data_IF_406010435086
#
_entry.id   IF_406010435086
#
_cell.length_a   1.000
_cell.length_b   1.000
_cell.length_c   1.000
_cell.angle_alpha   90.00
_cell.angle_beta   90.00
_cell.angle_gamma   90.00
#
_symmetry.space_group_name_H-M   'P 1'
#
loop_
_entity.id
_entity.type
_entity.pdbx_description
1 polymer ?
#
# COMPACT_ATOMS: atom_id res chain seq x y z
N UNK A 1 -17.17 -23.09 19.65
CA UNK A 1 -16.68 -22.10 18.68
C UNK A 1 -15.40 -21.45 19.45
N UNK A 2 -14.03 -21.84 19.28
CA UNK A 2 -13.32 -20.72 19.72
C UNK A 2 -13.04 -19.30 18.81
N UNK A 3 -13.69 -18.14 19.48
CA UNK A 3 -13.34 -16.78 18.84
C UNK A 3 -11.89 -16.85 17.79
N UNK A 4 -11.93 -16.67 16.52
CA UNK A 4 -10.60 -16.31 16.10
C UNK A 4 -9.80 -15.31 16.38
N UNK A 5 -8.62 -15.58 17.10
CA UNK A 5 -7.61 -14.63 18.00
C UNK A 5 -7.90 -13.37 16.89
N UNK A 6 -7.78 -12.17 18.08
CA UNK A 6 -7.59 -10.48 17.12
C UNK A 6 -5.97 -10.97 16.57
N UNK A 7 -5.63 -10.48 15.57
CA UNK A 7 -4.70 -10.57 14.57
C UNK A 7 -3.59 -9.25 14.90
N UNK A 8 -2.75 -9.54 15.12
CA UNK A 8 -1.35 -8.14 15.28
C UNK A 8 -1.31 -7.68 13.84
N UNK A 9 -0.89 -6.13 14.08
CA UNK A 9 -1.21 -5.59 12.75
C UNK A 9 -0.06 -5.94 12.39
N UNK A 10 0.78 -6.43 12.63
CA UNK A 10 2.45 -7.13 11.81
C UNK A 10 2.20 -8.62 11.00
N UNK A 11 1.07 -9.17 11.79
CA UNK A 11 1.01 -10.47 11.54
C UNK A 11 0.31 -10.20 10.08
N UNK A 12 -1.03 -9.68 10.40
CA UNK A 12 -1.33 -9.30 9.27
C UNK A 12 -1.05 -8.18 7.59
N UNK A 13 0.23 -7.60 8.38
CA UNK A 13 1.26 -6.69 7.24
C UNK A 13 1.94 -8.11 6.09
N UNK A 14 2.83 -8.77 7.64
CA UNK A 14 3.11 -10.55 6.62
C UNK A 14 2.53 -10.87 5.77
N UNK A 15 0.82 -11.21 6.26
CA UNK A 15 0.15 -11.91 5.89
C UNK A 15 0.03 -11.09 4.02
N UNK A 16 -0.48 -9.75 3.94
CA UNK A 16 -0.53 -9.00 2.94
C UNK A 16 0.46 -9.57 2.09
N UNK A 17 2.00 -9.19 2.57
CA UNK A 17 3.12 -9.16 1.76
C UNK A 17 3.17 -10.47 1.20
N UNK A 18 2.98 -11.35 1.85
CA UNK A 18 3.06 -13.10 1.44
C UNK A 18 1.89 -13.14 0.24
N UNK A 19 0.94 -12.98 0.31
CA UNK A 19 -0.58 -12.80 -0.99
C UNK A 19 -0.54 -12.00 -1.81
N UNK A 20 0.15 -10.72 -1.57
CA UNK A 20 0.14 -10.03 -2.84
C UNK A 20 1.38 -9.72 -3.43
N UNK A 21 2.28 -10.18 -3.12
CA UNK A 21 3.73 -10.33 -3.75
C UNK A 21 3.99 -11.14 -5.31
N UNK A 22 3.16 -12.42 -5.35
CA UNK A 22 3.15 -13.21 -6.70
C UNK A 22 1.75 -12.94 -7.54
N UNK A 23 1.23 -11.40 -6.99
CA UNK A 23 0.32 -10.87 -8.27
C UNK A 23 0.91 -10.21 -8.71
N UNK A 24 0.59 -10.22 -10.40
CA UNK A 24 0.93 -9.07 -11.36
C UNK A 24 0.48 -7.96 -11.65
N UNK A 25 1.35 -7.18 -11.38
CA UNK A 25 0.86 -5.84 -11.21
C UNK A 25 1.58 -4.70 -11.92
N UNK A 26 1.59 -3.43 -12.52
CA UNK A 26 2.13 -2.44 -13.04
C UNK A 26 3.58 -2.33 -11.85
N UNK A 27 4.90 -2.36 -12.45
CA UNK A 27 6.36 -2.01 -11.44
C UNK A 27 5.56 -0.83 -10.61
N UNK A 28 4.83 0.19 -10.85
CA UNK A 28 4.71 1.48 -10.35
C UNK A 28 3.27 1.11 -9.27
N UNK A 29 2.66 0.11 -9.73
CA UNK A 29 1.61 -0.10 -7.83
C UNK A 29 2.41 -1.29 -7.69
N UNK A 30 2.87 -1.90 -7.98
CA UNK A 30 4.00 -2.67 -7.02
C UNK A 30 5.03 -1.90 -6.21
N UNK A 31 5.56 -0.76 -6.49
CA UNK A 31 6.20 0.26 -5.86
C UNK A 31 5.53 0.64 -4.81
N UNK A 32 4.20 1.06 -4.89
CA UNK A 32 3.05 2.15 -3.86
C UNK A 32 2.60 0.40 -2.91
N UNK A 33 2.33 -0.66 -3.27
CA UNK A 33 2.17 -1.76 -2.24
C UNK A 33 3.40 -2.01 -1.47
N UNK A 34 4.67 -1.82 -1.90
CA UNK A 34 5.98 -2.46 -1.17
C UNK A 34 6.13 -1.27 -0.35
N UNK A 35 5.76 0.17 -0.77
CA UNK A 35 5.74 0.84 -0.04
C UNK A 35 4.30 1.04 1.44
N UNK A 36 3.47 0.32 1.13
CA UNK A 36 2.54 0.68 2.53
C UNK A 36 2.79 -0.33 3.15
N UNK A 37 3.61 -1.56 2.94
CA UNK A 37 3.38 -3.21 3.67
C UNK A 37 5.04 -2.70 4.18
N UNK A 38 6.12 -1.55 4.03
CA UNK A 38 7.24 -1.45 4.61
C UNK A 38 7.91 -2.61 3.57
N UNK A 39 8.26 -2.96 2.67
CA UNK A 39 9.11 -4.31 1.66
C UNK A 39 9.51 -3.60 0.57
N UNK A 40 11.01 -4.34 0.28
CA UNK A 40 11.99 -3.82 -0.63
C UNK A 40 11.39 -4.60 -1.86
N UNK A 41 10.25 -4.19 -2.17
CA UNK A 41 10.07 -4.58 -3.73
C UNK A 41 10.33 -4.09 -5.13
N UNK A 42 11.01 -2.63 -5.32
CA UNK A 42 11.29 -2.23 -6.17
C UNK A 42 12.47 -2.10 -5.77
N UNK A 43 13.33 -1.77 -6.73
CA UNK A 43 14.72 -0.73 -6.99
C UNK A 43 13.93 0.48 -8.34
N UNK A 44 14.40 2.04 -8.19
CA UNK A 44 14.54 1.83 -6.64
C UNK A 44 13.42 2.38 -5.80
N UNK A 45 13.35 1.83 -4.32
CA UNK A 45 12.67 1.37 -3.52
C UNK A 45 12.01 3.16 -2.98
N UNK A 46 10.85 3.00 -2.89
CA UNK A 46 9.38 3.97 -2.78
C UNK A 46 9.66 3.71 -1.14
N UNK A 47 9.51 4.80 -0.38
CA UNK A 47 9.84 5.17 1.17
C UNK A 47 9.29 5.81 1.46
N UNK A 48 8.76 6.61 0.75
CA UNK A 48 7.13 7.65 1.17
C UNK A 48 6.07 8.16 0.09
N UNK A 49 5.58 8.33 0.79
CA UNK A 49 4.25 8.83 -0.12
C UNK A 49 3.24 9.51 0.53
N UNK A 50 2.66 10.82 -0.19
CA UNK A 50 2.24 12.23 0.13
C UNK A 50 0.94 12.39 -1.41
N UNK A 51 -0.27 12.75 -0.37
CA UNK A 51 -1.94 13.22 -1.14
C UNK A 51 -1.55 14.96 -1.08
N UNK A 52 -1.14 15.11 -2.28
CA UNK A 52 -0.97 17.01 -2.58
C UNK A 52 -2.72 17.12 -2.51
N UNK A 53 -2.50 18.81 -2.11
CA UNK A 53 -4.26 19.31 -2.10
C UNK A 53 -5.20 18.99 -3.72
N UNK A 54 -4.14 18.85 -4.28
CA UNK A 54 -4.76 18.59 -5.87
C UNK A 54 -5.28 16.92 -6.05
N UNK A 55 -4.92 16.18 -5.10
CA UNK A 55 -5.33 14.79 -5.22
C UNK A 55 -4.33 14.26 -5.19
N UNK A 56 -3.04 14.85 -6.03
CA UNK A 56 -2.51 13.87 -6.88
C UNK A 56 -1.33 13.39 -5.08
N UNK A 57 -1.09 11.59 -6.15
CA UNK A 57 -0.32 10.86 -5.09
C UNK A 57 1.08 11.28 -5.95
N UNK A 58 1.82 11.42 -5.06
CA UNK A 58 3.32 11.92 -4.85
C UNK A 58 4.27 11.00 -3.67
N UNK A 59 5.13 10.06 -4.61
CA UNK A 59 6.17 9.12 -3.82
C UNK A 59 7.88 9.80 -3.68
N UNK A 60 8.05 9.99 -2.64
CA UNK A 60 9.75 9.86 -2.27
C UNK A 60 10.60 8.39 -2.35
N UNK A 61 11.38 8.37 -3.56
CA UNK A 61 12.18 7.35 -3.37
C UNK A 61 13.29 7.35 -2.40
N UNK A 62 13.83 6.61 -1.71
CA UNK A 62 15.00 5.82 -1.25
C UNK A 62 16.17 6.99 -1.89
N UNK A 63 16.91 7.78 -1.16
CA UNK A 63 17.88 8.78 -1.43
C UNK A 63 17.14 10.06 -2.00
N UNK A 64 16.17 10.35 -2.15
CA UNK A 64 15.86 11.28 -2.57
C UNK A 64 15.30 12.26 -1.41
N UNK A 65 15.18 13.77 -1.67
CA UNK A 65 15.59 14.61 -0.37
C UNK A 65 14.17 15.06 -0.88
N UNK A 66 13.17 15.08 -1.81
CA UNK A 66 11.65 15.46 -2.06
C UNK A 66 10.71 14.27 -2.44
N UNK A 67 9.59 14.86 -2.73
CA UNK A 67 8.73 13.69 -2.80
C UNK A 67 8.59 14.76 -4.95
N UNK A 68 8.90 13.56 -5.72
CA UNK A 68 9.20 13.96 -7.07
C UNK A 68 8.30 12.67 -8.11
N UNK A 69 8.41 11.85 -7.67
CA UNK A 69 7.58 10.20 -8.41
C UNK A 69 6.01 10.71 -8.25
N UNK A 70 5.44 10.90 -9.66
CA UNK A 70 4.18 11.24 -9.54
C UNK A 70 3.32 9.68 -9.65
N UNK A 71 2.77 9.30 -8.45
CA UNK A 71 2.11 7.83 -8.69
C UNK A 71 0.99 8.05 -9.05
N UNK A 72 0.11 9.14 -9.20
CA UNK A 72 -1.16 8.71 -10.34
C UNK A 72 -2.31 9.68 -9.20
N UNK A 73 -3.25 9.29 -9.52
CA UNK A 73 -4.38 10.08 -8.82
C UNK A 73 -4.79 9.09 -7.23
N UNK A 74 -5.14 9.85 -6.30
CA UNK A 74 -5.34 9.39 -4.75
C UNK A 74 -6.88 8.71 -4.49
N UNK A 75 -7.42 8.93 -5.74
CA UNK A 75 -8.91 8.30 -5.86
C UNK A 75 -8.92 7.04 -6.52
N UNK A 76 -8.05 6.77 -7.61
CA UNK A 76 -7.61 5.16 -8.21
C UNK A 76 -6.93 4.48 -7.31
N UNK A 77 -6.23 4.56 -6.26
CA UNK A 77 -5.21 3.83 -5.47
C UNK A 77 -6.38 2.98 -4.58
N UNK A 78 -7.73 3.94 -3.86
CA UNK A 78 -8.30 2.83 -3.66
C UNK A 78 -9.20 1.80 -4.16
N UNK A 79 -9.42 2.08 -5.42
CA UNK A 79 -10.16 1.12 -6.74
C UNK A 79 -8.93 0.01 -6.76
N UNK A 80 -8.11 0.52 -6.92
CA UNK A 80 -6.68 -0.52 -7.10
C UNK A 80 -6.48 -1.33 -5.98
N UNK A 81 -6.62 -1.28 -5.18
CA UNK A 81 -6.16 -1.53 -3.55
C UNK A 81 -7.57 -2.42 -3.60
N UNK A 82 -8.91 -2.42 -3.93
CA UNK A 82 -9.44 -3.57 -3.85
C UNK A 82 -9.69 -4.05 -4.99
N UNK A 83 -9.35 -4.00 -5.88
CA UNK A 83 -9.09 -5.11 -7.20
C UNK A 83 -8.33 -6.15 -7.12
N UNK A 84 -6.80 -5.42 -6.23
CA UNK A 84 -5.86 -6.28 -5.93
C UNK A 84 -6.18 -6.77 -4.65
N UNK A 85 -7.21 -7.15 -4.02
CA UNK A 85 -7.25 -7.39 -2.55
C UNK A 85 -7.86 -8.80 -3.48
N UNK A 86 -9.05 -8.66 -3.89
CA UNK A 86 -10.11 -9.87 -4.73
C UNK A 86 -9.18 -10.84 -5.39
N UNK A 87 -8.19 -10.10 -5.79
CA UNK A 87 -7.40 -10.98 -6.62
C UNK A 87 -6.54 -11.87 -5.79
N UNK A 88 -5.70 -11.43 -4.92
CA UNK A 88 -4.93 -11.89 -4.04
C UNK A 88 -5.59 -12.72 -2.58
N UNK A 89 -6.79 -13.30 -3.04
CA UNK A 89 -7.81 -13.29 -1.84
C UNK A 89 -7.30 -12.81 -0.46
N UNK A 90 -7.11 -11.44 -0.55
CA UNK A 90 -7.32 -10.76 1.12
C UNK A 90 -8.21 -10.83 1.72
N UNK A 91 -8.14 -10.84 3.03
CA UNK A 91 -9.26 -11.53 4.09
C UNK A 91 -9.52 -9.89 4.38
N UNK A 92 -10.95 -9.48 5.21
CA UNK A 92 -11.36 -8.56 6.26
C UNK A 92 -10.37 -7.60 6.48
N UNK A 93 -9.35 -8.43 7.43
CA UNK A 93 -8.34 -7.47 8.29
C UNK A 93 -6.68 -7.24 7.80
N UNK A 94 -7.00 -7.53 6.60
CA UNK A 94 -5.74 -7.99 4.82
C UNK A 94 -6.53 -6.14 4.28
N UNK A 95 -7.38 -6.73 3.87
CA UNK A 95 -8.15 -4.95 3.31
C UNK A 95 -8.07 -4.02 4.42
N UNK A 96 -8.85 -4.10 5.37
CA UNK A 96 -8.36 -2.73 6.51
C UNK A 96 -7.45 -2.84 6.72
N UNK A 97 -6.42 -3.18 6.76
CA UNK A 97 -4.70 -2.76 7.25
C UNK A 97 -4.49 -1.71 5.67
N UNK A 98 -4.70 -2.33 4.63
CA UNK A 98 -3.87 -0.99 3.47
C UNK A 98 -4.86 -0.38 3.37
N UNK A 99 -6.30 -0.02 3.54
CA UNK A 99 -6.99 1.25 3.71
C UNK A 99 -6.70 1.87 4.60
N UNK A 100 -6.27 1.14 5.95
CA UNK A 100 -5.74 2.42 7.53
C UNK A 100 -4.41 3.11 6.61
N UNK A 101 -3.53 2.57 6.02
CA UNK A 101 -3.02 2.83 5.18
C UNK A 101 -2.85 4.02 4.49
N UNK A 102 -3.86 3.71 3.54
CA UNK A 102 -3.80 5.30 2.57
C UNK A 102 -4.36 6.32 3.63
N UNK A 103 -5.77 5.75 4.23
CA UNK A 103 -5.91 6.73 5.43
C UNK A 103 -5.16 7.77 6.30
N UNK A 104 -3.50 6.61 7.04
CA UNK A 104 -2.87 7.47 7.41
C UNK A 104 -1.93 8.77 6.16
N UNK A 105 -1.62 8.46 5.44
CA UNK A 105 -1.35 9.07 4.06
C UNK A 105 -2.62 10.23 4.14
N UNK A 106 -3.47 10.21 3.85
CA UNK A 106 -4.56 11.19 3.76
C UNK A 106 -4.74 12.31 5.00
N UNK A 107 -4.33 12.22 5.98
CA UNK A 107 -4.34 12.64 6.94
C UNK A 107 -2.77 13.08 7.58
N UNK A 108 -2.13 13.13 6.39
CA UNK A 108 -0.85 13.92 6.91
C UNK A 108 -0.53 15.48 6.01
N UNK A 109 -2.18 15.44 5.82
CA UNK A 109 -1.93 16.93 5.71
C UNK A 109 -2.52 17.98 6.88
#
# INVERSE_FOLDING_TARGET
MNEPAIREPEEIRKACSRKLRPVPVSPHFEAILGCLLCEDWTVPRLVEMVITPDSHLLGRCEGEASFKTFLGASEDLLRNIHGVASVAELDGDEIGYLVAKVVEIKRQK
#
